data_IF_107580565032
#
_entry.id   IF_107580565032
#
_cell.length_a   1.000
_cell.length_b   1.000
_cell.length_c   1.000
_cell.angle_alpha   90.00
_cell.angle_beta   90.00
_cell.angle_gamma   90.00
#
_symmetry.space_group_name_H-M   'P 1'
#
loop_
_entity.id
_entity.type
_entity.pdbx_description
1 polymer ?
#
# COMPACT_ATOMS: atom_id res chain seq x y z
N UNK A 1 22.84 -10.65 -34.70
CA UNK A 1 21.59 -9.28 -34.24
C UNK A 1 20.65 -9.50 -34.42
N UNK A 2 19.82 -10.15 -33.97
CA UNK A 2 18.54 -10.52 -33.90
C UNK A 2 17.49 -10.50 -32.80
N UNK A 3 18.18 -10.60 -31.87
CA UNK A 3 17.29 -10.69 -30.07
C UNK A 3 17.45 -8.69 -29.60
N UNK A 4 18.24 -7.99 -30.04
CA UNK A 4 17.90 -6.69 -29.27
C UNK A 4 16.65 -5.69 -30.12
N UNK A 5 16.66 -6.08 -31.73
CA UNK A 5 15.43 -5.66 -32.09
C UNK A 5 14.06 -6.09 -31.96
N UNK A 6 14.54 -7.20 -31.58
CA UNK A 6 12.82 -8.41 -31.01
C UNK A 6 12.62 -7.52 -29.29
N UNK A 7 13.57 -7.60 -28.23
CA UNK A 7 13.35 -7.00 -27.23
C UNK A 7 12.56 -5.64 -27.24
N UNK A 8 13.62 -4.88 -28.15
CA UNK A 8 13.13 -3.14 -28.38
C UNK A 8 11.38 -3.35 -28.79
N UNK A 9 11.24 -4.20 -30.26
CA UNK A 9 9.51 -4.25 -30.53
C UNK A 9 8.78 -4.53 -29.25
N UNK A 10 9.11 -5.74 -28.33
CA UNK A 10 8.17 -6.24 -27.54
C UNK A 10 8.25 -5.42 -26.16
N UNK A 11 8.71 -4.36 -26.13
CA UNK A 11 8.76 -3.33 -24.93
C UNK A 11 7.55 -2.36 -25.42
N UNK A 12 7.64 -2.02 -26.70
CA UNK A 12 6.85 -0.89 -27.62
C UNK A 12 5.74 -1.17 -27.53
N UNK A 13 5.60 -2.67 -27.55
CA UNK A 13 4.37 -3.52 -27.79
C UNK A 13 3.04 -3.14 -26.72
N UNK A 14 3.82 -3.42 -25.42
CA UNK A 14 3.45 -3.73 -24.42
C UNK A 14 3.04 -2.09 -23.69
N UNK A 15 3.92 -1.32 -23.82
CA UNK A 15 3.61 0.26 -23.46
C UNK A 15 2.63 0.70 -24.14
N UNK A 16 2.19 0.24 -25.75
CA UNK A 16 1.48 0.39 -26.37
C UNK A 16 -0.02 0.11 -25.24
N UNK A 17 0.10 -1.93 -25.55
CA UNK A 17 -1.34 -2.28 -24.49
C UNK A 17 -1.27 -1.46 -23.77
N UNK A 18 -0.16 -1.08 -22.57
CA UNK A 18 -0.84 -0.89 -21.44
C UNK A 18 -1.70 0.68 -21.43
N UNK A 19 -1.09 1.68 -22.38
CA UNK A 19 -1.68 2.67 -22.48
C UNK A 19 -3.12 2.81 -23.47
N UNK A 20 -3.34 2.27 -23.92
CA UNK A 20 -4.80 1.49 -24.93
C UNK A 20 -5.97 0.43 -24.25
N UNK A 21 -5.73 -0.45 -23.52
CA UNK A 21 -5.76 -1.74 -22.99
C UNK A 21 -6.19 -1.15 -21.36
N UNK A 22 -5.58 -0.31 -20.98
CA UNK A 22 -5.84 -0.18 -19.49
C UNK A 22 -6.21 1.40 -18.87
N UNK A 23 -7.48 1.75 -18.79
CA UNK A 23 -7.88 3.08 -18.28
C UNK A 23 -6.73 3.46 -17.14
N UNK A 24 -5.79 4.14 -16.90
CA UNK A 24 -5.44 4.52 -16.13
C UNK A 24 -6.19 6.41 -16.13
N UNK A 25 -6.63 6.09 -14.32
CA UNK A 25 -7.10 6.94 -14.05
C UNK A 25 -6.32 8.36 -13.74
N UNK A 26 -7.26 9.65 -14.34
CA UNK A 26 -6.83 11.15 -14.03
C UNK A 26 -6.03 10.85 -12.82
N UNK A 27 -4.80 12.31 -12.78
CA UNK A 27 -4.03 12.27 -11.47
C UNK A 27 -4.95 12.25 -10.26
N UNK A 28 -6.09 13.39 -10.95
CA UNK A 28 -7.14 13.98 -9.63
C UNK A 28 -7.76 12.46 -9.22
N UNK A 29 -8.03 11.77 -10.19
CA UNK A 29 -9.12 10.44 -9.07
C UNK A 29 -7.06 9.54 -8.57
N UNK A 30 -6.73 9.18 -8.59
CA UNK A 30 -5.48 8.72 -8.21
C UNK A 30 -4.96 9.76 -6.94
N UNK A 31 -5.25 11.06 -6.65
CA UNK A 31 -4.78 11.81 -5.47
C UNK A 31 -6.29 11.63 -4.55
N UNK A 32 -7.53 11.03 -5.38
CA UNK A 32 -8.56 10.65 -4.52
C UNK A 32 -8.11 9.79 -3.67
N UNK A 33 -7.99 8.64 -4.47
CA UNK A 33 -7.74 6.99 -3.90
C UNK A 33 -6.87 7.60 -2.89
N UNK A 34 -5.48 7.86 -3.22
CA UNK A 34 -4.73 8.38 -2.14
C UNK A 34 -5.19 8.94 -0.85
N UNK A 35 -5.92 9.48 -0.91
CA UNK A 35 -6.33 10.14 0.84
C UNK A 35 -7.18 9.72 1.05
N UNK A 36 -8.22 8.64 0.66
CA UNK A 36 -8.90 7.47 1.16
C UNK A 36 -7.82 6.35 2.06
N UNK A 37 -6.91 5.94 1.17
CA UNK A 37 -5.78 4.94 1.76
C UNK A 37 -4.90 5.77 2.69
N UNK A 38 -4.63 7.02 2.68
CA UNK A 38 -4.26 7.99 4.14
C UNK A 38 -4.79 8.19 5.25
N UNK A 39 -6.19 8.47 4.87
CA UNK A 39 -7.39 8.24 6.23
C UNK A 39 -7.00 7.20 6.70
N UNK A 40 -7.44 5.72 6.00
CA UNK A 40 -7.41 4.59 6.34
C UNK A 40 -6.17 4.20 7.69
N UNK A 41 -5.19 4.67 6.77
CA UNK A 41 -3.94 4.07 7.40
C UNK A 41 -3.28 4.79 9.18
N UNK A 42 -4.32 5.87 8.91
CA UNK A 42 -3.95 7.02 10.47
C UNK A 42 -5.45 6.03 11.35
N UNK A 43 -6.32 5.79 10.86
CA UNK A 43 -7.39 4.65 12.08
C UNK A 43 -6.41 3.93 12.02
N UNK A 44 -5.84 2.53 11.51
CA UNK A 44 -5.38 1.72 11.80
C UNK A 44 -4.15 2.30 12.85
N UNK A 45 -3.39 3.43 12.54
CA UNK A 45 -2.15 3.16 13.80
C UNK A 45 -2.45 3.50 14.81
N UNK A 46 -3.79 4.75 15.00
CA UNK A 46 -5.00 4.97 16.45
C UNK A 46 -4.88 3.45 17.02
N UNK A 47 -5.44 2.51 16.56
CA UNK A 47 -6.03 1.20 16.56
C UNK A 47 -4.92 0.31 17.41
N UNK A 48 -3.72 0.06 16.31
CA UNK A 48 -2.36 -0.42 16.98
C UNK A 48 -2.39 0.21 18.32
N UNK A 49 -2.00 1.95 18.38
CA UNK A 49 -1.41 2.28 19.26
C UNK A 49 -2.23 1.90 20.99
N UNK A 50 -4.02 1.80 20.58
CA UNK A 50 -4.68 1.82 21.26
C UNK A 50 -4.49 0.04 21.86
N UNK A 51 -4.16 -1.02 20.88
CA UNK A 51 -4.08 -2.11 21.53
C UNK A 51 -2.73 -2.32 22.09
N UNK A 52 -1.41 -1.58 21.64
CA UNK A 52 -0.55 -2.17 22.46
C UNK A 52 -0.43 -1.51 23.71
N UNK A 53 -1.11 -0.74 23.96
CA UNK A 53 -0.79 0.69 25.16
C UNK A 53 -1.82 -0.31 26.37
N UNK A 54 -2.99 -1.20 25.91
CA UNK A 54 -3.65 -2.20 26.38
C UNK A 54 -3.09 -3.71 26.79
N UNK A 55 -2.76 -4.15 26.11
CA UNK A 55 -1.20 -5.20 26.13
C UNK A 55 -0.61 -5.17 27.28
N UNK A 56 0.15 -3.58 26.87
CA UNK A 56 1.34 -3.27 27.71
C UNK A 56 0.52 -3.37 29.33
N UNK A 57 -0.92 -2.76 29.58
CA UNK A 57 -0.95 -2.30 30.74
C UNK A 57 -1.62 -3.86 31.54
N UNK A 58 -2.02 -4.71 30.24
CA UNK A 58 -2.71 -6.03 31.31
C UNK A 58 -1.24 -7.16 31.55
N UNK A 59 -0.24 -6.90 30.93
CA UNK A 59 0.99 -7.65 31.16
C UNK A 59 1.49 -7.24 32.62
N UNK A 60 1.43 -5.90 32.76
CA UNK A 60 2.39 -5.51 33.74
C UNK A 60 1.41 -5.77 34.93
N UNK A 61 0.18 -5.73 34.99
CA UNK A 61 -1.12 -6.08 36.10
C UNK A 61 -0.69 -7.14 36.51
N UNK A 62 -0.28 -8.34 35.55
CA UNK A 62 -0.18 -9.82 35.37
C UNK A 62 0.86 -10.07 36.25
N UNK A 63 2.11 -9.13 35.83
CA UNK A 63 3.37 -9.53 36.28
C UNK A 63 3.26 -8.99 37.63
N UNK A 64 2.58 -7.79 37.91
CA UNK A 64 2.65 -7.01 39.16
C UNK A 64 1.80 -8.51 40.28
N UNK A 65 1.11 -9.07 39.91
CA UNK A 65 0.13 -10.37 40.36
C UNK A 65 0.81 -11.18 40.83
N UNK A 66 1.92 -11.64 39.71
CA UNK A 66 2.77 -12.82 40.20
C UNK A 66 4.43 -12.73 40.91
N UNK A 67 4.47 -11.62 40.78
CA UNK A 67 5.08 -10.92 41.95
C UNK A 67 4.76 -10.95 43.62
#
# INVERSE_FOLDING_TARGET
MSLVNRIGASFRDSYAELTQKVTWPTRQELTSSAIVVMIASLIIAIFVLLVDTAFENILLSVYRLLK
#
